data_IF_511732358352
#
_entry.id   IF_511732358352
#
_cell.length_a   1.000
_cell.length_b   1.000
_cell.length_c   1.000
_cell.angle_alpha   90.00
_cell.angle_beta   90.00
_cell.angle_gamma   90.00
#
_symmetry.space_group_name_H-M   'P 1'
#
loop_
_entity.id
_entity.type
_entity.pdbx_description
1 polymer ?
#
# COMPACT_ATOMS: atom_id res chain seq x y z
N UNK A 1 -31.05 -17.56 6.75
CA UNK A 1 -29.80 -17.41 5.63
C UNK A 1 -28.56 -17.05 6.54
N UNK A 2 -27.80 -17.50 7.24
CA UNK A 2 -26.87 -16.70 8.11
C UNK A 2 -25.68 -16.07 6.92
N UNK A 3 -24.80 -15.43 7.52
CA UNK A 3 -24.06 -15.07 6.92
C UNK A 3 -22.36 -15.64 6.85
N UNK A 4 -22.68 -17.02 7.27
CA UNK A 4 -21.88 -17.59 7.02
C UNK A 4 -22.36 -18.51 5.62
N UNK A 5 -22.91 -18.67 5.09
CA UNK A 5 -23.36 -19.89 4.04
C UNK A 5 -23.35 -19.05 2.54
N UNK A 6 -23.37 -17.72 2.26
CA UNK A 6 -22.64 -16.84 1.73
C UNK A 6 -20.88 -17.06 1.35
N UNK A 7 -20.09 -18.19 2.13
CA UNK A 7 -18.63 -18.01 1.99
C UNK A 7 -18.43 -19.10 1.08
N UNK A 8 -17.52 -18.73 0.01
CA UNK A 8 -17.01 -20.17 -0.97
C UNK A 8 -16.06 -20.61 -0.38
N UNK A 9 -16.00 -22.37 -0.70
CA UNK A 9 -15.17 -22.90 0.05
C UNK A 9 -13.57 -22.35 0.41
N UNK A 10 -13.14 -22.86 1.56
CA UNK A 10 -12.03 -22.83 1.99
C UNK A 10 -10.84 -22.20 1.09
N UNK A 11 -10.86 -23.43 -0.27
CA UNK A 11 -10.11 -24.07 -0.80
C UNK A 11 -10.20 -22.67 -1.53
N UNK A 12 -11.09 -22.21 -2.27
CA UNK A 12 -11.49 -21.28 -3.24
C UNK A 12 -10.91 -19.97 -2.82
N UNK A 13 -11.20 -19.57 -1.43
CA UNK A 13 -10.82 -18.62 -0.77
C UNK A 13 -8.99 -18.50 -0.80
N UNK A 14 -8.54 -19.47 -0.96
CA UNK A 14 -7.09 -19.94 -0.52
C UNK A 14 -6.77 -19.35 -2.08
N UNK A 15 -6.65 -19.56 -3.02
CA UNK A 15 -6.90 -19.51 -4.29
C UNK A 15 -7.03 -18.40 -4.99
N UNK A 16 -8.17 -17.81 -4.84
CA UNK A 16 -8.77 -16.34 -4.36
C UNK A 16 -7.46 -14.96 -4.10
N UNK A 17 -6.96 -15.63 -2.80
CA UNK A 17 -6.14 -14.71 -2.26
C UNK A 17 -3.98 -15.19 -2.76
N UNK A 18 -3.93 -16.31 -3.58
CA UNK A 18 -3.26 -16.18 -4.03
C UNK A 18 -3.11 -15.93 -5.19
N UNK A 19 -4.23 -15.48 -6.56
CA UNK A 19 -4.51 -15.08 -7.54
C UNK A 19 -4.16 -13.60 -6.91
N UNK A 20 -4.50 -13.12 -6.33
CA UNK A 20 -4.94 -11.18 -5.39
C UNK A 20 -3.37 -11.18 -5.37
N UNK A 21 -2.44 -12.25 -4.58
CA UNK A 21 -0.95 -11.91 -4.34
C UNK A 21 -0.26 -12.19 -5.48
N UNK A 22 -0.35 -12.78 -6.71
CA UNK A 22 0.48 -12.87 -7.58
C UNK A 22 0.08 -11.69 -8.75
N UNK A 23 -1.37 -10.99 -8.96
CA UNK A 23 -1.38 -10.10 -9.68
C UNK A 23 -1.03 -8.64 -8.91
N UNK A 24 -1.08 -8.49 -7.64
CA UNK A 24 -0.51 -7.49 -6.92
C UNK A 24 0.85 -7.61 -6.60
N UNK A 25 1.56 -8.40 -7.07
CA UNK A 25 3.07 -9.30 -6.88
C UNK A 25 3.54 -8.79 -5.19
N UNK A 26 2.77 -9.39 -4.25
CA UNK A 26 2.84 -8.71 -2.96
C UNK A 26 4.17 -9.49 -2.51
N UNK A 27 4.74 -10.99 -2.88
CA UNK A 27 5.80 -11.27 -2.88
C UNK A 27 7.12 -10.46 -3.01
N UNK A 28 6.97 -9.74 -3.94
CA UNK A 28 8.03 -8.94 -4.35
C UNK A 28 8.27 -7.59 -3.68
N UNK A 29 6.98 -7.29 -3.49
CA UNK A 29 6.65 -5.92 -2.35
C UNK A 29 7.24 -6.29 -1.06
N UNK A 30 6.51 -7.41 -0.62
CA UNK A 30 6.88 -8.03 0.59
C UNK A 30 8.29 -8.51 1.15
N UNK A 31 9.27 -8.62 0.01
CA UNK A 31 10.68 -8.81 0.06
C UNK A 31 11.87 -7.39 0.10
N UNK A 32 10.93 -6.78 -0.72
CA UNK A 32 11.15 -5.45 -0.62
C UNK A 32 10.92 -4.55 0.86
N UNK A 33 9.67 -4.30 1.26
CA UNK A 33 9.94 -4.34 2.78
C UNK A 33 10.17 -4.52 3.80
N UNK A 34 10.70 -5.89 3.48
CA UNK A 34 11.57 -6.71 4.99
C UNK A 34 12.84 -6.36 4.65
N UNK A 35 13.26 -6.02 3.60
CA UNK A 35 14.89 -5.18 3.15
C UNK A 35 14.88 -3.53 3.81
N UNK A 36 14.21 -3.53 3.37
CA UNK A 36 13.66 -1.84 3.70
C UNK A 36 13.53 -1.78 5.52
N UNK A 37 13.02 -2.68 6.00
CA UNK A 37 13.01 -2.69 7.49
C UNK A 37 14.10 -2.35 8.35
N UNK A 38 14.99 -3.12 7.72
CA UNK A 38 16.67 -3.38 8.32
C UNK A 38 17.19 -2.48 7.70
N UNK A 39 17.14 -1.56 6.49
CA UNK A 39 17.93 -0.49 6.43
C UNK A 39 17.83 0.38 7.49
N UNK A 40 19.14 1.03 7.86
CA UNK A 40 18.49 2.31 8.03
C UNK A 40 17.60 3.75 7.51
N UNK A 41 16.97 4.56 8.18
CA UNK A 41 16.09 5.50 7.35
C UNK A 41 16.65 6.17 6.06
N UNK A 42 16.02 6.33 5.47
CA UNK A 42 16.28 7.55 3.97
C UNK A 42 16.62 8.61 4.45
N UNK A 43 17.53 9.76 4.66
CA UNK A 43 17.95 10.31 5.43
C UNK A 43 18.40 11.33 4.23
N UNK A 44 17.55 12.64 4.24
CA UNK A 44 17.71 13.83 3.62
C UNK A 44 18.72 15.04 4.32
N UNK A 45 20.49 15.18 3.49
CA UNK A 45 21.42 15.96 4.16
C UNK A 45 20.91 17.23 3.82
N UNK A 46 21.74 18.36 4.27
CA UNK A 46 21.30 20.08 4.16
C UNK A 46 22.59 19.66 2.83
N UNK A 47 23.79 19.01 2.59
CA UNK A 47 24.76 19.04 1.91
C UNK A 47 23.95 18.50 0.17
N UNK A 48 23.35 17.87 0.52
CA UNK A 48 22.22 17.44 -0.74
C UNK A 48 21.60 18.19 -1.42
N UNK A 49 20.67 19.40 -0.79
CA UNK A 49 20.05 20.30 -0.62
C UNK A 49 20.63 21.86 0.19
N UNK A 50 21.39 22.74 -0.44
CA UNK A 50 22.07 23.46 0.12
C UNK A 50 21.22 24.70 0.44
N UNK A 51 20.07 24.99 -0.30
CA UNK A 51 19.24 26.31 -0.98
C UNK A 51 18.00 25.76 -0.72
N UNK A 52 16.78 26.48 -0.11
CA UNK A 52 15.64 26.09 -0.33
C UNK A 52 14.86 25.61 -1.80
N UNK A 53 14.36 24.53 -1.87
CA UNK A 53 13.43 23.25 -3.15
C UNK A 53 12.31 23.91 -2.78
N UNK A 54 11.65 24.23 -3.68
CA UNK A 54 9.96 24.52 -3.69
C UNK A 54 9.27 23.12 -3.96
N UNK A 55 8.49 22.69 -2.63
CA UNK A 55 7.60 21.36 -2.51
C UNK A 55 6.74 21.06 -3.94
N UNK A 56 7.18 19.92 -4.38
CA UNK A 56 5.62 19.37 -5.65
C UNK A 56 4.80 19.73 -4.80
N UNK A 57 3.99 20.29 -5.76
CA UNK A 57 2.43 20.13 -5.24
C UNK A 57 2.03 19.00 -5.66
N UNK A 58 1.13 18.55 -4.48
CA UNK A 58 0.46 16.77 -4.42
C UNK A 58 -1.20 17.33 -4.69
N UNK A 59 -1.53 16.72 -5.77
CA UNK A 59 -3.10 17.08 -5.89
C UNK A 59 -3.61 15.51 -5.64
N UNK A 60 -4.46 15.62 -4.92
CA UNK A 60 -5.26 14.43 -4.72
C UNK A 60 -6.39 14.16 -5.24
N UNK A 61 -6.70 13.27 -5.75
CA UNK A 61 -7.83 12.75 -7.42
C UNK A 61 -8.76 12.23 -6.55
N UNK A 62 -10.07 12.48 -7.21
CA UNK A 62 -11.41 12.03 -6.39
C UNK A 62 -11.10 10.37 -6.40
N UNK A 63 -10.52 9.36 -6.95
CA UNK A 63 -10.27 7.81 -6.63
C UNK A 63 -9.34 7.95 -5.63
N UNK A 64 -8.53 8.31 -5.80
CA UNK A 64 -7.57 8.45 -4.17
C UNK A 64 -7.97 8.98 -2.95
N UNK A 65 -9.26 9.55 -2.84
CA UNK A 65 -10.25 10.19 -2.13
C UNK A 65 -11.28 9.19 -1.72
N UNK A 66 -11.96 8.42 -2.72
CA UNK A 66 -12.76 7.15 -2.32
C UNK A 66 -11.80 6.12 -1.65
N UNK A 67 -10.51 5.57 -2.17
CA UNK A 67 -10.19 4.88 -1.28
C UNK A 67 -9.92 4.84 -0.17
N UNK A 68 -9.37 5.94 0.21
CA UNK A 68 -8.93 6.83 1.37
C UNK A 68 -10.08 5.97 2.36
N UNK A 69 -11.41 6.87 1.89
CA UNK A 69 -12.92 6.27 2.97
C UNK A 69 -12.66 5.06 2.77
N UNK A 70 -12.54 4.58 1.56
CA UNK A 70 -12.93 2.88 2.14
C UNK A 70 -12.15 2.26 3.15
N UNK A 71 -10.62 2.63 3.19
CA UNK A 71 -9.70 2.20 3.98
C UNK A 71 -9.89 2.59 5.50
N UNK A 72 -10.88 3.73 5.73
CA UNK A 72 -10.61 4.63 7.01
C UNK A 72 -8.76 5.35 6.96
N UNK A 73 -8.74 6.03 5.75
CA UNK A 73 -7.18 6.82 5.95
C UNK A 73 -7.84 7.85 5.97
N UNK A 74 -7.39 9.27 6.74
CA UNK A 74 -7.62 11.01 6.81
C UNK A 74 -6.54 10.81 5.46
N UNK A 75 -7.07 11.44 4.24
CA UNK A 75 -5.87 12.80 3.53
C UNK A 75 -6.05 13.69 3.79
N UNK A 76 -5.63 14.41 4.80
CA UNK A 76 -5.41 16.31 5.01
C UNK A 76 -4.27 16.47 4.27
#
# INVERSE_FOLDING_TARGET
>A
MTPYEELTSPQEMHADCEAVSRNLRFEARLARAAESAVLPAPSIHFEDFPREIPKREIRISDAATRLANALQLHLD
#
